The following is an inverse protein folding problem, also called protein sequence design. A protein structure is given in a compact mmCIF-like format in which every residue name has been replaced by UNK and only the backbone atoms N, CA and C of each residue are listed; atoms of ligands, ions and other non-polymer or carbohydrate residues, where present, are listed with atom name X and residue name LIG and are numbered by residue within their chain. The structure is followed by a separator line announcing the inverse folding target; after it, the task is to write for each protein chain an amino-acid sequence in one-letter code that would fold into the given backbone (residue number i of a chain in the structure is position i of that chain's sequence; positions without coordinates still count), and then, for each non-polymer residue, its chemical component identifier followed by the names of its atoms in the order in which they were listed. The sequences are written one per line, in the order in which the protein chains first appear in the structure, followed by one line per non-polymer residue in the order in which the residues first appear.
data_IF_441372432944
#
_entry.id   IF_441372432944
#
_cell.length_a   1.000
_cell.length_b   1.000
_cell.length_c   1.000
_cell.angle_alpha   90.00
_cell.angle_beta   90.00
_cell.angle_gamma   90.00
#
_symmetry.space_group_name_H-M   'P 1'
#
loop_
_entity.id
_entity.type
_entity.pdbx_description
1 polymer ?
#
# COMPACT_ATOMS: atom_id res chain seq x y z
N UNK A 1 -11.30 -3.81 -17.30
CA UNK A 1 -11.91 -4.08 -15.63
C UNK A 1 -10.70 -4.27 -14.97
N UNK A 2 -10.25 -3.06 -13.59
CA UNK A 2 -8.79 -3.31 -13.43
C UNK A 2 -9.20 -4.92 -12.38
N UNK A 3 -7.91 -5.13 -12.65
CA UNK A 3 -7.70 -6.75 -12.31
C UNK A 3 -6.91 -6.95 -10.77
N UNK A 4 -7.10 -5.30 -9.97
CA UNK A 4 -6.97 -5.31 -8.92
C UNK A 4 -7.94 -4.57 -7.98
N UNK A 5 -8.23 -4.18 -6.47
CA UNK A 5 -9.04 -3.42 -5.73
C UNK A 5 -8.60 -2.15 -5.19
N UNK A 6 -7.53 -2.59 -5.17
CA UNK A 6 -6.45 -1.03 -4.70
C UNK A 6 -5.12 -0.93 -4.92
N UNK A 7 -4.35 -0.28 -5.66
CA UNK A 7 -2.71 -0.26 -5.57
C UNK A 7 -2.06 1.51 -5.33
N UNK A 8 -0.88 1.14 -4.49
CA UNK A 8 -0.26 2.16 -4.41
C UNK A 8 1.00 2.14 -5.36
N UNK A 9 1.55 3.25 -5.70
CA UNK A 9 2.22 3.47 -6.90
C UNK A 9 2.97 5.06 -6.54
N UNK A 10 4.69 4.24 -6.36
CA UNK A 10 5.50 5.14 -5.57
C UNK A 10 7.12 5.50 -6.98
N UNK A 11 6.67 6.86 -7.62
CA UNK A 11 7.52 6.79 -8.31
C UNK A 11 9.61 6.76 -8.44
N UNK A 12 10.47 6.89 -8.65
CA UNK A 12 11.84 7.07 -8.58
C UNK A 12 12.06 8.31 -7.71
N UNK A 13 11.61 9.17 -8.58
CA UNK A 13 11.78 10.73 -7.87
C UNK A 13 11.18 10.75 -6.61
N UNK A 14 10.24 10.39 -5.77
CA UNK A 14 9.63 10.52 -4.50
C UNK A 14 10.80 9.75 -3.53
N UNK A 15 11.11 8.29 -4.01
CA UNK A 15 11.97 7.60 -3.68
C UNK A 15 13.37 8.59 -3.31
N UNK A 16 14.05 9.31 -4.43
CA UNK A 16 15.16 9.92 -4.45
C UNK A 16 15.10 11.11 -3.45
N UNK A 17 13.58 11.59 -3.45
CA UNK A 17 13.44 12.85 -1.91
C UNK A 17 13.72 12.34 -0.97
N UNK A 18 13.21 11.20 -0.63
CA UNK A 18 13.44 10.82 0.62
C UNK A 18 14.93 10.21 1.00
N UNK A 19 15.66 9.96 0.15
CA UNK A 19 16.81 9.40 0.18
C UNK A 19 17.61 10.57 0.35
N UNK A 20 17.29 11.70 -0.40
CA UNK A 20 17.94 12.82 0.13
C UNK A 20 18.30 13.71 0.82
N UNK A 21 16.98 13.67 1.58
CA UNK A 21 16.60 13.99 3.51
C UNK A 21 17.07 13.22 4.28
N UNK A 22 16.56 11.63 3.63
CA UNK A 22 17.82 10.76 4.89
C UNK A 22 19.43 11.06 4.72
N UNK A 23 19.94 11.37 3.57
CA UNK A 23 21.65 11.61 3.39
C UNK A 23 21.82 12.86 3.70
N UNK A 24 20.81 13.82 4.07
CA UNK A 24 21.42 15.55 4.60
C UNK A 24 21.17 15.51 6.00
N UNK A 25 20.95 14.54 6.48
CA UNK A 25 20.54 14.25 8.19
C UNK A 25 22.00 13.72 8.70
N UNK A 26 22.62 14.92 9.13
CA UNK A 26 23.99 14.35 9.78
C UNK A 26 24.03 13.02 10.41
N UNK A 27 23.05 12.81 11.62
CA UNK A 27 23.24 11.37 11.84
C UNK A 27 23.05 10.48 11.52
N UNK A 28 21.91 10.29 10.64
CA UNK A 28 21.67 9.34 9.79
C UNK A 28 23.25 9.11 8.57
N UNK A 29 23.68 10.24 8.15
CA UNK A 29 25.18 10.53 7.67
C UNK A 29 26.21 9.77 8.10
N UNK A 30 26.72 9.89 9.20
CA UNK A 30 27.65 9.08 10.05
C UNK A 30 27.34 7.51 10.59
N UNK A 31 25.89 7.28 10.50
CA UNK A 31 26.12 5.90 10.68
C UNK A 31 25.37 5.04 9.45
N UNK A 32 24.81 5.55 7.92
CA UNK A 32 24.53 4.85 6.99
C UNK A 32 25.20 5.08 5.83
N UNK A 33 25.84 6.12 5.76
CA UNK A 33 26.73 6.96 4.61
C UNK A 33 28.43 6.52 4.77
N UNK A 34 29.13 6.65 6.01
CA UNK A 34 30.38 6.78 6.28
C UNK A 34 30.83 5.65 7.56
N UNK A 35 32.08 5.23 7.70
CA UNK A 35 32.35 4.32 9.20
C UNK A 35 33.86 3.95 8.75
N UNK A 36 33.88 2.88 9.68
CA UNK A 36 35.01 1.98 9.41
C UNK A 36 34.98 0.80 9.27
N UNK A 37 35.14 -0.24 8.64
CA UNK A 37 34.88 -1.59 8.51
C UNK A 37 36.33 -2.14 8.91
N UNK A 38 36.66 -3.50 9.57
CA UNK A 38 38.00 -4.01 10.54
C UNK A 38 37.93 -5.07 9.08
N UNK A 39 39.12 -6.01 8.48
CA UNK A 39 39.39 -7.25 7.83
C UNK A 39 39.94 -7.70 8.43
N UNK A 40 41.54 -7.20 8.44
CA UNK A 40 42.33 -8.36 9.29
C UNK A 40 42.59 -9.38 8.35
N UNK A 41 42.80 -8.94 6.99
CA UNK A 41 43.35 -10.17 5.73
C UNK A 41 43.84 -9.43 5.10
N UNK A 42 45.12 -9.92 4.38
CA UNK A 42 46.28 -9.25 3.28
C UNK A 42 46.59 -8.51 3.41
N UNK A 43 47.06 -8.07 5.05
CA UNK A 43 47.82 -6.81 5.51
C UNK A 43 46.36 -5.86 5.50
N UNK A 44 45.87 -5.98 5.45
CA UNK A 44 44.91 -4.07 5.38
C UNK A 44 44.26 -4.74 7.04
N UNK A 45 44.17 -3.58 7.27
CA UNK A 45 43.98 -3.95 9.00
C UNK A 45 41.78 -3.27 8.90
N UNK A 46 41.64 -1.72 8.12
CA UNK A 46 40.50 -1.81 8.22
C UNK A 46 40.45 -0.76 6.92
N UNK A 47 39.64 -0.29 6.52
CA UNK A 47 38.87 0.17 5.40
C UNK A 47 37.78 1.41 5.89
N UNK A 48 38.48 2.64 5.50
CA UNK A 48 37.57 3.63 5.90
C UNK A 48 36.70 3.69 4.57
N UNK A 49 35.03 4.29 5.16
CA UNK A 49 34.52 3.94 3.33
C UNK A 49 33.55 5.34 3.91
N UNK A 50 33.18 6.20 2.60
CA UNK A 50 32.06 6.92 2.56
C UNK A 50 31.50 6.70 1.25
N UNK A 51 29.92 7.06 1.23
CA UNK A 51 29.48 7.40 -0.16
C UNK A 51 29.11 9.16 -0.38
N UNK A 52 30.05 9.72 -1.17
CA UNK A 52 30.31 10.95 -1.21
C UNK A 52 29.15 11.71 -1.67
N UNK A 53 27.94 10.42 -2.59
CA UNK A 53 26.79 11.59 -3.66
C UNK A 53 25.81 10.67 -2.72
N UNK A 54 24.63 11.25 -2.76
CA UNK A 54 23.28 11.13 -2.14
C UNK A 54 22.84 9.87 -3.15
N UNK A 55 22.65 8.54 -2.97
CA UNK A 55 22.30 7.07 -3.60
C UNK A 55 20.87 7.74 -4.69
N UNK A 56 20.88 7.33 -5.62
CA UNK A 56 19.77 7.09 -6.62
C UNK A 56 18.81 5.55 -6.84
N UNK A 57 17.90 5.65 -6.24
CA UNK A 57 16.92 4.58 -6.65
C UNK A 57 16.41 5.35 -8.67
N UNK A 58 16.81 4.00 -9.02
CA UNK A 58 16.16 3.51 -10.86
C UNK A 58 15.46 2.19 -10.51
N UNK A 59 14.37 2.51 -10.62
CA UNK A 59 13.39 1.71 -10.94
C UNK A 59 12.93 0.66 -12.11
N UNK A 60 14.39 0.64 -12.37
CA UNK A 60 14.14 -0.61 -13.41
C UNK A 60 15.35 -1.63 -13.09
N UNK A 61 14.78 -2.70 -14.09
CA UNK A 61 15.18 -4.17 -13.61
C UNK A 61 17.02 -3.94 -14.09
N UNK A 62 18.13 -4.21 -13.54
CA UNK A 62 19.36 -4.61 -14.53
C UNK A 62 18.94 -5.21 -15.40
N UNK A 63 20.11 -4.77 -17.10
CA UNK A 63 20.33 -5.16 -18.25
C UNK A 63 20.74 -6.35 -18.29
N UNK A 64 20.46 -7.28 -18.79
CA UNK A 64 21.47 -8.40 -18.86
C UNK A 64 23.08 -8.46 -19.15
N UNK A 65 23.49 -7.31 -19.60
CA UNK A 65 24.56 -7.38 -19.60
C UNK A 65 25.26 -6.76 -18.37
N UNK A 66 24.89 -5.49 -17.34
CA UNK A 66 24.90 -5.70 -16.19
C UNK A 66 24.66 -6.47 -15.32
N UNK A 67 23.99 -7.75 -15.23
CA UNK A 67 23.45 -8.73 -14.95
C UNK A 67 24.65 -9.95 -14.81
N UNK A 68 25.08 -10.04 -15.64
CA UNK A 68 25.75 -11.37 -16.29
C UNK A 68 27.67 -9.97 -15.87
N UNK A 69 28.03 -9.61 -16.16
CA UNK A 69 29.02 -8.92 -16.01
C UNK A 69 30.01 -9.59 -14.99
N UNK A 70 31.39 -9.62 -15.29
CA UNK A 70 32.01 -10.68 -14.49
C UNK A 70 32.78 -10.27 -13.23
N UNK A 71 31.94 -8.92 -13.34
CA UNK A 71 32.68 -8.01 -11.70
C UNK A 71 31.43 -7.75 -10.68
N UNK A 72 30.17 -8.10 -11.53
CA UNK A 72 28.83 -8.36 -10.46
C UNK A 72 29.07 -9.40 -9.31
N UNK A 73 29.06 -8.53 -8.09
CA UNK A 73 30.05 -9.22 -7.07
C UNK A 73 28.36 -9.59 -6.36
N UNK A 74 28.18 -11.10 -6.04
CA UNK A 74 27.36 -11.58 -5.38
C UNK A 74 27.40 -12.27 -3.86
N UNK A 75 27.20 -12.07 -2.73
CA UNK A 75 27.79 -12.23 -1.11
C UNK A 75 27.71 -13.96 -1.08
N UNK A 76 28.60 -14.25 -0.49
CA UNK A 76 28.30 -15.65 -0.33
C UNK A 76 27.48 -16.23 0.17
N UNK A 77 26.67 -17.55 -0.05
CA UNK A 77 25.49 -18.57 0.11
C UNK A 77 24.24 -17.62 -0.19
N UNK A 78 24.28 -16.30 -1.61
CA UNK A 78 23.48 -16.18 -2.06
C UNK A 78 23.24 -16.72 -3.21
N UNK A 79 22.40 -16.97 -3.89
CA UNK A 79 22.41 -17.61 -5.30
C UNK A 79 21.35 -16.28 -5.87
N UNK A 80 22.10 -16.01 -7.21
CA UNK A 80 21.50 -14.64 -8.16
C UNK A 80 20.78 -16.23 -8.81
N UNK A 81 20.23 -15.11 -8.77
CA UNK A 81 18.81 -15.45 -9.98
C UNK A 81 19.13 -15.53 -11.50
N UNK A 82 18.68 -16.48 -12.49
CA UNK A 82 19.65 -16.76 -13.75
C UNK A 82 19.06 -15.88 -14.22
N UNK A 83 18.31 -14.62 -14.55
CA UNK A 83 17.96 -13.81 -15.22
C UNK A 83 17.53 -13.15 -14.37
N UNK A 84 17.27 -11.37 -14.33
CA UNK A 84 16.69 -10.23 -13.90
C UNK A 84 15.05 -10.32 -13.40
N UNK A 85 14.75 -10.37 -12.48
CA UNK A 85 13.32 -10.69 -12.26
C UNK A 85 12.57 -9.02 -12.58
N UNK A 86 11.45 -8.74 -13.04
CA UNK A 86 10.43 -7.27 -12.60
C UNK A 86 10.41 -7.04 -11.09
N UNK A 87 10.75 -7.60 -10.15
CA UNK A 87 10.67 -7.06 -8.87
C UNK A 87 12.07 -6.43 -8.26
N UNK A 88 13.49 -6.86 -9.83
CA UNK A 88 14.17 -5.54 -9.22
C UNK A 88 14.26 -4.29 -9.61
N UNK A 89 15.45 -3.54 -9.25
CA UNK A 89 15.33 -2.33 -9.23
C UNK A 89 17.04 -2.24 -9.11
N UNK A 90 17.69 -0.94 -9.35
CA UNK A 90 18.94 -0.33 -9.39
C UNK A 90 19.07 0.60 -7.92
N UNK A 91 19.81 0.84 -7.53
CA UNK A 91 20.44 1.83 -6.45
C UNK A 91 21.48 2.45 -6.86
N UNK A 92 21.90 3.40 -7.45
CA UNK A 92 23.37 4.29 -7.86
C UNK A 92 23.82 4.47 -6.85
N UNK A 93 25.29 4.47 -6.44
CA UNK A 93 25.79 4.79 -5.73
C UNK A 93 27.08 5.86 -6.48
N UNK A 94 27.02 7.01 -7.10
CA UNK A 94 27.72 7.72 -7.57
C UNK A 94 29.69 7.76 -7.51
N UNK A 95 29.73 8.10 -6.16
CA UNK A 95 30.99 8.06 -5.51
C UNK A 95 30.88 7.47 -4.10
N UNK A 96 31.44 6.50 -3.85
CA UNK A 96 32.01 6.27 -2.90
C UNK A 96 33.65 5.69 -2.77
N UNK A 97 34.37 6.86 -2.16
CA UNK A 97 35.47 6.58 -1.22
C UNK A 97 35.70 5.82 -0.19
N UNK A 98 37.15 4.88 -0.18
CA UNK A 98 37.31 4.02 0.22
C UNK A 98 38.46 4.32 0.64
N UNK A 99 39.43 4.14 1.69
CA UNK A 99 40.86 4.24 2.24
C UNK A 99 41.29 2.76 2.81
N UNK A 100 41.86 1.82 2.44
CA UNK A 100 42.42 0.66 2.67
C UNK A 100 43.67 1.54 3.64
N UNK A 101 43.33 1.05 4.84
CA UNK A 101 44.48 1.10 6.07
C UNK A 101 45.34 -0.27 6.00
N UNK A 102 46.57 0.25 6.01
CA UNK A 102 47.70 -1.39 5.79
C UNK A 102 48.19 -1.31 7.04
N UNK A 103 48.48 -2.42 7.55
CA UNK A 103 49.20 -2.87 8.02
C UNK A 103 50.80 -2.45 8.26
N UNK A 104 51.52 -2.36 7.05
CA UNK A 104 52.42 -1.40 6.43
C UNK A 104 52.41 -0.86 5.36
N UNK A 105 53.06 0.27 5.52
CA UNK A 105 52.82 0.73 3.86
C UNK A 105 51.92 2.04 4.16
N UNK A 106 51.69 3.55 3.29
CA UNK A 106 50.81 4.05 3.23
C UNK A 106 49.11 3.56 3.03
N UNK A 107 48.59 4.86 3.76
CA UNK A 107 46.87 4.02 2.98
C UNK A 107 46.70 3.79 1.64
N UNK A 108 46.16 3.50 0.98
CA UNK A 108 45.55 3.09 -0.37
C UNK A 108 44.12 3.84 -0.60
N UNK A 109 43.86 5.25 -0.89
CA UNK A 109 42.45 5.90 -1.32
C UNK A 109 41.97 5.34 -2.25
N UNK A 110 40.73 5.12 -2.95
CA UNK A 110 40.28 4.69 -4.08
C UNK A 110 38.64 5.10 -4.11
N UNK A 111 38.47 5.73 -4.89
CA UNK A 111 36.96 6.10 -5.36
C UNK A 111 36.61 4.92 -6.45
N UNK A 112 35.55 4.73 -5.97
CA UNK A 112 34.54 4.07 -6.84
C UNK A 112 32.82 4.51 -6.79
N UNK A 113 32.31 4.03 -8.51
CA UNK A 113 30.93 4.30 -8.52
C UNK A 113 30.50 2.78 -8.68
N UNK A 114 29.33 2.57 -7.57
CA UNK A 114 28.55 1.05 -7.65
C UNK A 114 27.09 1.45 -8.40
N UNK A 115 26.83 0.31 -9.13
CA UNK A 115 25.62 0.10 -9.24
C UNK A 115 25.06 -1.40 -8.56
N UNK A 116 23.78 -0.82 -6.96
CA UNK A 116 23.61 -2.24 -6.50
C UNK A 116 22.44 -2.29 -7.09
N UNK A 117 21.82 -3.93 -7.29
CA UNK A 117 20.70 -4.57 -7.59
C UNK A 117 19.93 -4.81 -6.80
N UNK A 118 18.81 -4.28 -5.90
CA UNK A 118 18.22 -4.54 -4.93
C UNK A 118 16.68 -5.21 -5.49
N UNK A 119 15.96 -5.83 -4.81
CA UNK A 119 14.05 -6.83 -5.12
C UNK A 119 13.45 -6.43 -4.01
N UNK A 120 12.25 -6.34 -4.39
CA UNK A 120 11.13 -6.20 -3.09
C UNK A 120 10.66 -7.09 -3.34
N UNK A 121 10.59 -8.01 -2.02
CA UNK A 121 10.08 -9.81 -1.99
C UNK A 121 8.67 -9.05 -1.04
N UNK A 122 7.43 -10.10 -0.99
CA UNK A 122 6.62 -10.03 0.18
C UNK A 122 7.43 -11.63 1.12
N UNK A 123 7.89 -11.06 2.44
CA UNK A 123 8.22 -12.30 3.49
C UNK A 123 7.21 -11.88 4.71
N UNK A 124 6.43 -12.97 5.55
CA UNK A 124 5.93 -12.60 6.83
C UNK A 124 4.76 -10.89 6.67
N UNK A 125 4.07 -11.57 5.22
CA UNK A 125 3.20 -10.26 5.22
C UNK A 125 3.67 -8.86 5.02
N UNK A 126 4.69 -8.74 5.15
CA UNK A 126 5.80 -7.84 5.12
C UNK A 126 6.48 -7.36 3.90
N UNK A 127 6.38 -6.09 3.18
CA UNK A 127 7.33 -5.61 1.80
C UNK A 127 8.26 -5.34 2.38
N UNK A 128 9.50 -5.86 2.06
CA UNK A 128 10.88 -6.40 2.28
C UNK A 128 11.34 -5.69 1.26
N UNK A 129 12.55 -4.57 1.07
CA UNK A 129 13.57 -4.53 0.29
C UNK A 129 15.04 -5.06 0.66
N UNK A 130 15.58 -5.68 -0.25
CA UNK A 130 16.64 -6.57 -0.16
C UNK A 130 17.43 -5.82 -1.40
N UNK A 131 19.05 -6.06 -1.07
CA UNK A 131 20.34 -6.06 -1.92
C UNK A 131 20.05 -7.51 -2.64
N UNK A 132 21.01 -8.11 -3.80
CA UNK A 132 21.34 -9.30 -4.62
C UNK A 132 21.94 -9.33 -4.67
N UNK A 133 22.68 -8.37 -5.29
CA UNK A 133 24.09 -8.00 -5.81
C UNK A 133 24.69 -6.73 -6.16
N UNK A 134 26.10 -5.89 -6.35
CA UNK A 134 26.48 -5.46 -6.38
C UNK A 134 27.74 -5.30 -7.57
N UNK A 135 27.61 -4.28 -8.94
CA UNK A 135 28.23 -4.09 -9.92
C UNK A 135 29.39 -3.00 -9.16
N UNK A 136 30.56 -2.61 -9.30
CA UNK A 136 31.46 -1.49 -9.25
C UNK A 136 31.40 -1.27 -10.78
N UNK A 137 31.75 -0.01 -10.95
CA UNK A 137 32.05 0.50 -12.46
C UNK A 137 32.97 1.20 -12.41
N UNK A 138 34.03 0.76 -13.41
CA UNK A 138 35.36 0.51 -14.07
C UNK A 138 36.27 1.07 -12.98
N UNK A 139 36.38 -0.49 -12.36
CA UNK A 139 37.21 -0.47 -11.10
C UNK A 139 38.72 -0.90 -11.21
N UNK A 140 39.14 0.77 -12.06
CA UNK A 140 40.83 0.50 -12.32
C UNK A 140 41.84 0.90 -10.59
N UNK A 141 42.93 -0.12 -10.90
CA UNK A 141 43.53 0.34 -9.28
C UNK A 141 43.44 -0.73 -8.41
N UNK A 142 42.16 -1.20 -8.42
CA UNK A 142 41.69 -2.19 -7.25
C UNK A 142 42.03 -3.18 -7.71
N UNK A 143 42.91 -4.36 -6.81
CA UNK A 143 42.88 -5.73 -6.47
C UNK A 143 41.36 -6.63 -6.52
N UNK A 144 41.32 -7.73 -6.89
CA UNK A 144 40.33 -8.42 -6.83
C UNK A 144 39.58 -8.64 -5.10
N UNK A 145 40.45 -8.56 -4.55
CA UNK A 145 40.13 -8.95 -3.10
C UNK A 145 39.88 -7.72 -2.78
N UNK A 146 40.35 -6.21 -3.10
CA UNK A 146 39.93 -5.21 -2.62
C UNK A 146 38.46 -4.78 -2.93
N UNK A 147 38.16 -4.96 -4.63
CA UNK A 147 36.81 -4.99 -4.92
C UNK A 147 35.61 -5.81 -4.58
N UNK A 148 36.35 -7.02 -3.70
CA UNK A 148 34.97 -8.14 -2.83
C UNK A 148 35.02 -7.60 -1.43
N UNK A 149 36.04 -7.17 -0.62
CA UNK A 149 35.98 -6.50 0.38
C UNK A 149 34.86 -4.96 0.33
N UNK A 150 35.24 -3.96 -0.53
CA UNK A 150 34.39 -3.11 -1.33
C UNK A 150 33.10 -3.17 -1.12
N UNK A 151 32.41 -4.37 -2.35
CA UNK A 151 31.43 -4.69 -2.54
C UNK A 151 30.78 -5.42 -1.59
N UNK A 152 31.64 -6.09 -0.69
CA UNK A 152 30.72 -6.84 0.73
C UNK A 152 30.18 -5.31 1.64
N UNK A 153 31.55 -3.97 1.57
CA UNK A 153 30.82 -3.30 2.07
C UNK A 153 29.72 -2.28 1.89
N UNK A 154 29.81 -2.24 0.91
CA UNK A 154 28.20 -1.75 0.07
C UNK A 154 27.25 -2.36 0.13
N UNK A 155 27.18 -3.67 -0.12
CA UNK A 155 25.93 -4.63 -0.22
C UNK A 155 25.37 -4.47 1.57
N UNK A 156 26.00 -4.80 2.31
CA UNK A 156 25.78 -5.03 4.01
C UNK A 156 25.35 -3.72 3.93
N UNK A 157 25.98 -2.17 3.58
CA UNK A 157 25.38 -1.04 4.21
C UNK A 157 24.02 -0.17 3.38
N UNK A 158 23.83 -0.82 1.99
CA UNK A 158 23.23 -0.41 1.40
C UNK A 158 21.35 -1.33 1.95
N UNK A 159 21.93 -2.53 2.00
CA UNK A 159 20.66 -4.13 2.79
C UNK A 159 20.02 -3.13 3.59
N UNK A 160 20.99 -2.83 4.69
CA UNK A 160 20.87 -2.24 6.30
C UNK A 160 19.81 -1.21 5.50
N UNK A 161 20.07 0.18 4.79
CA UNK A 161 19.87 1.09 4.30
C UNK A 161 17.49 0.76 3.74
N UNK A 162 18.02 -0.25 3.15
CA UNK A 162 16.88 -0.54 2.39
C UNK A 162 15.71 -1.10 3.56
N UNK A 163 16.28 -2.07 4.22
CA UNK A 163 15.63 -2.61 5.35
C UNK A 163 14.98 -1.43 6.54
N UNK A 164 15.48 -0.81 6.36
CA UNK A 164 15.03 0.15 6.78
C UNK A 164 13.87 0.98 6.61
N UNK A 165 13.33 1.41 5.35
CA UNK A 165 12.19 1.28 4.54
C UNK A 165 11.16 0.17 4.82
N UNK A 166 10.40 0.68 6.35
CA UNK A 166 9.12 -0.16 6.16
C UNK A 166 8.08 -0.07 5.81
N UNK A 167 7.37 -0.57 4.07
CA UNK A 167 6.49 -0.71 3.41
C UNK A 167 5.17 -1.37 4.44
N UNK A 168 3.78 -0.91 5.07
CA UNK A 168 2.63 -1.13 5.64
C UNK A 168 3.23 -2.55 4.54
N UNK A 169 2.66 -3.11 5.69
CA UNK A 169 2.02 -4.93 5.25
C UNK A 169 1.03 -4.94 4.22
N UNK A 170 -0.04 -4.17 4.57
CA UNK A 170 -1.69 -4.31 3.72
C UNK A 170 -1.90 -2.20 3.50
N UNK A 171 -2.54 -2.35 2.36
CA UNK A 171 -3.32 -0.66 2.28
C UNK A 171 -4.52 -1.50 3.09
N UNK A 172 -4.66 -0.54 4.49
CA UNK A 172 -5.43 -0.71 5.30
C UNK A 172 -6.33 0.57 5.33
N UNK A 173 -7.97 0.02 4.56
CA UNK A 173 -9.48 0.11 4.34
C UNK A 173 -10.38 -0.47 5.37
N UNK A 174 -10.88 0.80 6.18
CA UNK A 174 -12.20 0.64 7.53
C UNK A 174 -12.80 -0.68 6.84
N UNK A 175 -13.43 -2.07 7.70
CA UNK A 175 -14.25 -2.96 7.20
C UNK A 175 -13.41 -3.97 6.02
N UNK A 176 -12.69 -3.96 5.46
CA UNK A 176 -12.23 -4.10 4.29
C UNK A 176 -10.96 -5.06 5.09
N UNK A 177 -10.69 -6.37 4.06
CA UNK A 177 -10.08 -7.08 4.28
C UNK A 177 -9.07 -7.50 3.22
N UNK A 178 -7.75 -7.35 2.81
CA UNK A 178 -7.07 -7.75 1.70
C UNK A 178 -6.26 -8.61 1.62
N UNK A 179 -5.82 -9.06 0.45
CA UNK A 179 -5.02 -10.25 -0.16
C UNK A 179 -3.41 -9.62 0.13
N UNK A 180 -2.46 -10.40 0.87
CA UNK A 180 -1.22 -10.15 0.96
C UNK A 180 -0.70 -9.17 -0.45
N UNK A 181 -0.27 -8.32 -0.72
CA UNK A 181 0.18 -7.77 -1.75
C UNK A 181 0.76 -8.37 -2.76
N UNK A 182 0.73 -7.97 -3.93
CA UNK A 182 1.83 -8.49 -4.95
C UNK A 182 2.71 -7.33 -5.79
N UNK A 183 3.38 -6.88 -5.64
CA UNK A 183 5.10 -6.03 -5.96
C UNK A 183 5.47 -6.07 -7.24
N UNK A 184 5.57 -5.17 -8.64
CA UNK A 184 6.43 -5.32 -9.61
C UNK A 184 6.93 -3.91 -9.46
N UNK A 185 7.82 -4.12 -10.11
CA UNK A 185 8.71 -2.41 -10.99
C UNK A 185 8.52 -2.39 -11.77
N UNK A 186 7.79 -1.17 -12.67
CA UNK A 186 7.30 -1.04 -14.27
C UNK A 186 8.51 -0.03 -14.45
N UNK A 187 9.70 -0.41 -14.92
CA UNK A 187 10.76 1.21 -15.36
C UNK A 187 10.32 2.73 -14.72
N UNK A 188 9.35 2.87 -14.35
CA UNK A 188 9.49 4.15 -13.90
C UNK A 188 8.62 4.07 -12.20
N UNK A 189 7.52 3.04 -11.62
CA UNK A 189 7.34 2.87 -10.76
C UNK A 189 7.45 1.89 -9.87
N UNK A 190 7.30 2.09 -8.57
CA UNK A 190 7.33 0.61 -7.51
C UNK A 190 5.74 0.72 -7.15
N UNK A 191 5.31 -0.79 -7.24
CA UNK A 191 3.60 -0.59 -7.28
C UNK A 191 3.70 -1.91 -6.31
N UNK A 192 2.35 -1.61 -5.26
CA UNK A 192 1.82 -2.62 -4.68
C UNK A 192 0.63 -2.60 -4.89
N UNK A 193 -0.27 -3.54 -5.13
CA UNK A 193 -1.27 -3.71 -5.67
C UNK A 193 -1.72 -4.73 -4.33
N UNK A 194 -3.07 -4.95 -4.24
CA UNK A 194 -4.12 -5.44 -3.27
C UNK A 194 -5.30 -5.98 -3.94
N UNK A 195 -6.10 -7.02 -3.87
CA UNK A 195 -7.36 -7.14 -3.82
C UNK A 195 -8.06 -7.42 -2.64
N UNK A 196 -9.39 -7.29 -2.58
CA UNK A 196 -9.87 -7.84 -1.12
C UNK A 196 -9.63 -9.47 -1.28
N UNK A 197 -9.88 -10.22 -0.12
CA UNK A 197 -9.78 -11.33 -0.19
C UNK A 197 -10.55 -12.23 -0.59
N UNK A 198 -11.63 -11.80 -0.90
CA UNK A 198 -13.31 -12.47 -1.68
C UNK A 198 -12.59 -12.19 -3.45
N UNK A 199 -12.15 -11.84 -4.05
CA UNK A 199 -11.55 -11.68 -5.45
C UNK A 199 -10.21 -12.05 -5.61
N UNK A 200 -9.09 -12.67 -4.51
CA UNK A 200 -8.17 -13.40 -4.58
C UNK A 200 -6.96 -12.67 -5.38
N UNK A 201 -5.83 -13.10 -5.48
CA UNK A 201 -4.46 -12.40 -5.78
C UNK A 201 -4.89 -11.30 -6.96
N UNK A 202 -4.02 -10.43 -6.91
CA UNK A 202 -4.29 -9.13 -8.13
C UNK A 202 -3.37 -9.34 -9.36
N UNK A 203 -3.87 -9.27 -10.23
CA UNK A 203 -3.01 -9.63 -11.50
C UNK A 203 -2.55 -7.86 -11.69
N UNK A 204 -1.24 -7.98 -11.98
CA UNK A 204 -0.90 -6.50 -12.69
C UNK A 204 -0.06 -6.41 -13.52
N UNK A 205 -0.38 -7.28 -14.49
CA UNK A 205 0.13 -7.35 -15.52
C UNK A 205 -0.44 -6.73 -16.68
N UNK A 206 0.14 -5.55 -17.89
CA UNK A 206 -0.43 -4.71 -18.44
C UNK A 206 -1.03 -3.44 -17.86
N UNK A 207 -0.93 -2.87 -16.89
CA UNK A 207 -1.56 -1.97 -16.32
C UNK A 207 -1.17 -0.92 -16.92
N UNK A 208 -1.76 0.43 -17.35
CA UNK A 208 -1.01 1.30 -17.08
C UNK A 208 -0.84 2.27 -15.85
N UNK A 209 -0.04 2.88 -15.20
CA UNK A 209 0.05 3.23 -13.86
C UNK A 209 0.11 5.02 -14.68
N UNK A 210 -0.78 5.50 -13.31
CA UNK A 210 -0.64 7.18 -13.60
C UNK A 210 0.87 7.81 -13.08
N UNK A 211 0.69 8.82 -14.28
CA UNK A 211 2.65 9.15 -14.05
C UNK A 211 2.79 10.44 -13.04
N UNK A 212 2.06 9.71 -11.91
CA UNK A 212 1.64 10.49 -10.27
C UNK A 212 3.23 10.28 -9.35
N UNK A 213 3.55 10.99 -8.75
CA UNK A 213 4.80 10.54 -7.69
C UNK A 213 4.73 9.98 -6.67
N UNK A 214 3.56 10.26 -6.04
CA UNK A 214 2.73 9.26 -4.92
C UNK A 214 0.93 9.11 -5.58
N UNK A 215 0.58 7.98 -5.85
CA UNK A 215 -0.85 7.26 -6.44
C UNK A 215 -1.46 6.71 -5.49
N UNK A 216 -2.87 6.93 -5.51
CA UNK A 216 -3.69 5.40 -4.43
C UNK A 216 -4.51 5.44 -5.56
N UNK A 217 -4.82 4.12 -6.38
CA UNK A 217 -5.33 3.41 -7.40
C UNK A 217 -6.43 2.97 -6.58
N UNK A 218 -7.81 3.47 -6.55
CA UNK A 218 -8.75 2.33 -5.92
C UNK A 218 -9.91 1.66 -6.97
N UNK A 219 -9.91 0.87 -6.98
CA UNK A 219 -10.81 -0.58 -7.80
C UNK A 219 -12.19 0.06 -7.15
N UNK A 220 -13.17 -0.09 -8.89
CA UNK A 220 -14.34 -0.16 -8.08
C UNK A 220 -15.09 -0.76 -7.29
N UNK A 221 -14.49 -2.29 -7.70
CA UNK A 221 -14.92 -3.56 -6.39
C UNK A 221 -14.79 -2.83 -4.97
N UNK A 222 -13.98 -2.00 -4.72
CA UNK A 222 -13.57 -1.81 -3.33
C UNK A 222 -14.62 -0.55 -3.03
N UNK A 223 -14.81 0.03 -4.03
CA UNK A 223 -15.68 1.35 -3.90
C UNK A 223 -16.90 0.62 -3.26
N UNK A 224 -16.86 -0.12 -4.40
CA UNK A 224 -18.76 -0.72 -4.10
C UNK A 224 -19.18 -1.72 -3.15
N UNK A 225 -17.56 -2.14 -2.46
CA UNK A 225 -17.74 -2.88 -1.30
C UNK A 225 -17.90 -1.49 0.24
N UNK A 226 -17.02 -0.93 0.14
CA UNK A 226 -17.53 0.62 0.93
C UNK A 226 -18.23 1.09 1.17
N UNK A 227 -19.59 1.45 -0.37
CA UNK A 227 -20.43 2.05 -0.51
C UNK A 227 -21.52 1.32 0.30
N UNK A 228 -21.57 -0.32 0.08
CA UNK A 228 -22.76 -0.99 0.40
C UNK A 228 -22.32 -1.41 2.25
N UNK A 229 -21.26 -1.32 2.76
CA UNK A 229 -21.33 -1.38 3.81
C UNK A 229 -21.98 -0.12 5.16
N UNK A 230 -22.21 1.05 4.06
CA UNK A 230 -23.08 1.93 4.52
C UNK A 230 -24.77 2.11 4.32
N UNK A 231 -24.98 0.89 3.37
CA UNK A 231 -26.77 1.01 2.76
C UNK A 231 -27.48 0.76 4.12
N UNK A 232 -26.61 -0.09 5.94
CA UNK A 232 -27.78 0.01 6.63
C UNK A 232 -27.97 0.79 7.29
N UNK A 233 -27.02 2.17 7.30
CA UNK A 233 -27.04 3.46 8.06
C UNK A 233 -28.20 4.26 7.00
N UNK A 234 -28.93 3.77 6.12
CA UNK A 234 -30.01 4.65 5.57
C UNK A 234 -31.63 4.01 5.81
N UNK A 235 -31.73 3.07 7.00
CA UNK A 235 -32.32 1.93 7.23
C UNK A 235 -32.94 3.23 8.27
N UNK A 236 -33.95 3.88 7.50
CA UNK A 236 -34.41 4.64 9.14
C UNK A 236 -35.81 3.80 9.34
N UNK A 237 -36.25 3.37 10.53
CA UNK A 237 -37.87 3.34 10.63
C UNK A 237 -38.09 5.03 11.50
N UNK A 238 -39.69 4.97 11.06
CA UNK A 238 -40.20 6.11 11.79
C UNK A 238 -40.66 5.46 12.97
N UNK A 239 -40.23 6.20 14.41
CA UNK A 239 -41.03 5.65 15.06
C UNK A 239 -42.38 5.25 15.33
N UNK A 240 -43.14 4.22 15.95
CA UNK A 240 -44.12 3.83 15.72
C UNK A 240 -45.76 4.44 16.87
N UNK A 241 -46.64 5.70 15.88
CA UNK A 241 -47.21 6.45 16.33
C UNK A 241 -48.47 5.80 16.92
N UNK A 242 -48.28 5.42 18.30
CA UNK A 242 -49.89 4.82 18.36
C UNK A 242 -50.76 5.84 19.11
N UNK A 243 -51.77 6.36 18.79
CA UNK A 243 -52.71 6.68 19.77
C UNK A 243 -53.96 5.74 20.15
N UNK A 244 -53.84 5.87 21.18
CA UNK A 244 -55.23 4.97 21.52
C UNK A 244 -56.05 6.26 22.36
N UNK A 245 -57.53 6.04 21.52
CA UNK A 245 -58.63 6.71 22.35
C UNK A 245 -59.70 5.95 23.00
N UNK A 246 -60.13 6.04 23.85
CA UNK A 246 -61.46 5.13 24.81
C UNK A 246 -61.74 6.36 25.49
N UNK A 247 -63.52 6.13 25.35
CA UNK A 247 -64.43 6.93 26.47
C UNK A 247 -65.18 5.25 27.19
N UNK A 248 -66.41 5.41 27.78
CA UNK A 248 -66.96 4.42 28.86
C UNK A 248 -67.92 3.81 27.31
N UNK A 249 -67.76 4.10 25.96
CA UNK A 249 -69.16 3.75 25.18
C UNK A 249 -67.90 3.14 24.10
N UNK A 250 -66.70 3.32 23.99
CA UNK A 250 -66.14 2.65 22.83
C UNK A 250 -64.41 2.59 23.05
N UNK A 251 -63.91 1.87 22.46
CA UNK A 251 -62.37 1.96 22.26
C UNK A 251 -61.64 1.77 21.04
N UNK A 252 -60.90 2.84 20.63
CA UNK A 252 -60.74 2.94 19.07
C UNK A 252 -58.64 2.93 19.22
N UNK A 253 -57.91 2.31 18.41
CA UNK A 253 -56.33 2.50 18.00
C UNK A 253 -56.33 2.67 16.66
N UNK A 254 -55.36 3.99 16.83
CA UNK A 254 -54.47 3.99 15.38
C UNK A 254 -53.19 3.72 16.25
N UNK A 255 -52.88 3.11 14.80
CA UNK A 255 -51.62 3.09 14.42
C UNK A 255 -50.67 3.39 13.22
N UNK A 256 -49.35 4.17 13.21
CA UNK A 256 -48.98 4.33 11.95
C UNK A 256 -47.41 3.89 12.49
N UNK A 257 -47.16 2.59 11.33
CA UNK A 257 -45.79 2.35 11.44
C UNK A 257 -45.19 2.79 9.95
N UNK A 258 -44.01 3.02 9.79
CA UNK A 258 -43.35 3.23 8.01
C UNK A 258 -41.88 3.45 8.78
N UNK A 259 -41.06 3.65 7.25
CA UNK A 259 -39.88 3.81 7.52
C UNK A 259 -39.30 3.24 6.02
N UNK A 260 -38.11 3.38 5.22
CA UNK A 260 -37.07 2.74 4.74
C UNK A 260 -36.55 1.31 4.69
N UNK A 261 -37.35 1.05 4.25
CA UNK A 261 -37.45 -1.02 4.45
C UNK A 261 -35.92 -1.59 3.70
N UNK A 262 -36.12 -0.79 2.30
CA UNK A 262 -35.03 -1.27 1.55
C UNK A 262 -34.16 -0.12 0.56
N UNK A 263 -33.36 0.11 1.34
CA UNK A 263 -32.06 0.94 1.08
C UNK A 263 -31.25 0.39 0.17
N UNK A 264 -30.58 0.60 -0.83
CA UNK A 264 -29.37 0.36 -1.71
C UNK A 264 -28.80 0.76 -2.30
N UNK A 265 -27.01 0.86 -2.39
CA UNK A 265 -26.54 1.94 -2.59
C UNK A 265 -25.45 1.42 -3.46
N UNK A 266 -25.02 1.76 -4.88
CA UNK A 266 -24.74 0.99 -5.98
C UNK A 266 -23.60 2.15 -6.55
N UNK A 267 -22.33 1.70 -6.82
CA UNK A 267 -21.63 2.43 -7.82
C UNK A 267 -21.91 2.23 -9.41
N UNK A 268 -22.31 4.05 -9.66
CA UNK A 268 -22.51 4.16 -11.23
C UNK A 268 -22.22 3.43 -11.91
N UNK A 269 -22.17 2.99 -13.29
CA UNK A 269 -21.08 2.94 -14.61
C UNK A 269 -20.15 3.80 -14.38
N UNK A 270 -20.47 4.92 -14.95
CA UNK A 270 -19.43 6.46 -14.62
C UNK A 270 -19.17 7.02 -13.23
N UNK A 271 -18.17 6.92 -12.88
CA UNK A 271 -17.28 7.50 -11.67
C UNK A 271 -17.45 8.98 -11.92
N UNK A 272 -17.80 10.22 -10.98
CA UNK A 272 -17.74 9.94 -9.27
C UNK A 272 -19.27 9.47 -8.81
N UNK A 273 -20.16 9.07 -9.81
CA UNK A 273 -21.50 8.97 -9.85
C UNK A 273 -21.93 7.75 -8.63
N UNK A 274 -22.33 7.96 -7.81
CA UNK A 274 -23.18 7.14 -6.86
C UNK A 274 -24.83 7.17 -6.81
N UNK A 275 -25.51 5.71 -7.45
CA UNK A 275 -27.13 5.79 -7.18
C UNK A 275 -27.61 4.81 -5.78
N UNK A 276 -28.32 5.50 -5.24
CA UNK A 276 -29.46 5.60 -4.16
C UNK A 276 -30.37 5.28 -4.10
N UNK A 277 -31.16 3.87 -3.93
CA UNK A 277 -32.05 3.78 -4.37
C UNK A 277 -32.81 3.10 -3.14
N UNK A 278 -33.61 4.24 -2.12
CA UNK A 278 -34.60 3.85 -1.12
C UNK A 278 -36.38 3.39 -1.20
N UNK A 279 -36.56 1.97 -0.70
CA UNK A 279 -38.34 1.75 -0.52
C UNK A 279 -38.63 2.77 0.68
N UNK A 280 -39.70 3.66 0.07
CA UNK A 280 -40.29 3.62 1.75
C UNK A 280 -41.59 2.99 1.70
N UNK A 281 -42.13 2.45 2.69
CA UNK A 281 -43.21 1.78 2.85
C UNK A 281 -43.85 3.17 4.42
N UNK A 282 -45.30 2.63 4.51
CA UNK A 282 -46.08 2.80 5.60
C UNK A 282 -47.18 2.17 5.54
N UNK A 283 -47.63 1.51 6.85
CA UNK A 283 -48.56 0.82 7.64
C UNK A 283 -49.53 1.61 8.01
N UNK A 284 -51.09 1.65 7.92
CA UNK A 284 -51.86 2.32 8.73
C UNK A 284 -52.79 1.08 9.46
N UNK A 285 -52.96 0.78 10.45
CA UNK A 285 -54.08 0.15 10.98
C UNK A 285 -54.93 0.56 11.98
N UNK A 286 -56.26 0.72 11.82
CA UNK A 286 -57.10 1.04 12.61
C UNK A 286 -57.50 0.06 13.22
N UNK A 287 -58.24 -0.26 14.76
CA UNK A 287 -58.92 -0.89 15.31
C UNK A 287 -59.82 -0.37 16.31
N UNK A 288 -61.29 -0.90 15.68
CA UNK A 288 -62.57 -0.26 16.57
C UNK A 288 -63.00 -1.01 17.51
N UNK A 289 -63.18 -0.81 18.68
CA UNK A 289 -64.22 -1.49 19.18
C UNK A 289 -65.19 -1.23 20.27
N UNK A 290 -66.43 -1.58 19.78
CA UNK A 290 -67.74 -1.22 20.52
C UNK A 290 -68.63 -2.09 21.51
N UNK A 291 -68.98 -1.62 22.66
CA UNK A 291 -69.40 -2.49 23.16
C UNK A 291 -70.87 -2.19 23.49
N UNK A 292 -72.17 -2.98 23.15
CA UNK A 292 -73.17 -3.22 22.90
C UNK A 292 -74.34 -1.96 24.03
N UNK A 293 -74.70 -0.70 22.65
CA UNK A 293 -75.54 0.12 23.11
C UNK A 293 -76.41 0.44 21.52
N UNK A 294 -77.49 -0.24 21.18
CA UNK A 294 -78.22 -0.51 20.21
C UNK A 294 -78.56 1.16 19.51
N UNK A 295 -77.77 1.27 17.69
CA UNK A 295 -78.53 2.12 17.37
C UNK A 295 -78.46 3.35 16.82
N UNK A 296 -78.76 4.14 17.79
CA UNK A 296 -78.93 5.61 18.02
C UNK A 296 -77.14 6.69 17.74
N UNK A 297 -76.29 5.71 17.93
CA UNK A 297 -74.80 6.41 18.23
C UNK A 297 -74.21 6.17 16.45
N UNK A 298 -74.57 5.45 15.73
CA UNK A 298 -74.13 4.72 14.31
C UNK A 298 -74.91 6.39 13.61
N UNK A 299 -75.85 6.60 13.77
CA UNK A 299 -76.12 7.95 12.44
C UNK A 299 -75.10 9.23 13.08
N UNK A 300 -74.66 9.59 13.99
CA UNK A 300 -74.11 10.65 14.57
C UNK A 300 -72.68 10.84 14.72
N UNK A 301 -71.72 9.30 14.71
CA UNK A 301 -70.68 9.15 14.02
C UNK A 301 -70.17 9.20 12.33
N UNK A 302 -71.13 8.88 11.27
CA UNK A 302 -71.90 8.97 10.33
C UNK A 302 -71.61 10.38 9.64
N UNK A 303 -72.23 10.86 10.44
CA UNK A 303 -71.90 12.43 9.94
C UNK A 303 -71.06 13.79 9.92
N UNK A 304 -70.55 13.27 11.36
CA UNK A 304 -68.77 14.05 11.88
C UNK A 304 -67.86 13.17 11.11
N UNK A 305 -67.65 12.11 10.34
CA UNK A 305 -66.83 12.37 9.60
C UNK A 305 -67.07 12.34 8.21
N UNK A 306 -67.88 13.26 7.53
CA UNK A 306 -67.86 13.73 5.83
C UNK A 306 -68.20 15.48 6.50
N UNK A 307 -66.90 16.00 5.83
CA UNK A 307 -66.68 17.50 5.27
C UNK A 307 -67.81 16.97 3.55
#
# INVERSE_FOLDING_TARGET
MSSYDVALVLDAGTLNQGMTQLYANAQAKQKLFQGVQDVGQMGITSVNWSIDAVPQFVLAPPTLTQWNDKNTFVPSGQTKPKDPTDQMFQVQLASVSTTFNMQSGPPSPLTFSFTLFAQVTVSNNQVQLGSVAVLPINPTGATEFMLQVICGIVYTKVQALLQGYQIPPSITVEGQSFTPPVMTVTGAHLVLASNLVANGTPDISGVQWPQQALGVLVGRKLLTALVAQYSGAIVQKMDAAQVNASDSNWTGSYSLDGGISNASIAVASTLPNINITATFAATASVGVSWWLVPAACALEAASNLLP
#
